data_IF_541843088785
#
_entry.id   IF_541843088785
#
_cell.length_a   1.000
_cell.length_b   1.000
_cell.length_c   1.000
_cell.angle_alpha   90.00
_cell.angle_beta   90.00
_cell.angle_gamma   90.00
#
_symmetry.space_group_name_H-M   'P 1'
#
loop_
_entity.id
_entity.type
_entity.pdbx_description
1 polymer ?
#
# COMPACT_ATOMS: atom_id res chain seq x y z
N UNK A 1 51.87 27.23 -0.31
CA UNK A 1 50.59 26.45 -1.09
C UNK A 1 49.29 26.79 -1.13
N UNK A 2 48.85 26.64 -2.01
CA UNK A 2 47.19 27.26 -2.49
C UNK A 2 46.22 26.23 -2.32
N UNK A 3 45.41 26.32 -1.14
CA UNK A 3 44.56 25.29 -0.86
C UNK A 3 42.85 25.13 -1.89
N UNK A 4 42.46 24.33 -2.21
CA UNK A 4 41.14 24.33 -2.84
C UNK A 4 40.16 23.59 -1.96
N UNK A 5 39.70 24.99 -1.39
CA UNK A 5 38.38 24.36 -0.69
C UNK A 5 37.50 23.20 -1.39
N UNK A 6 36.90 22.15 -0.78
CA UNK A 6 36.29 21.41 -0.84
C UNK A 6 34.78 20.88 0.26
N UNK A 7 33.63 20.88 -0.35
CA UNK A 7 32.74 20.93 0.26
C UNK A 7 31.82 19.90 0.33
N UNK A 8 31.92 18.50 0.90
CA UNK A 8 30.87 17.49 0.25
C UNK A 8 29.75 17.85 1.78
N UNK A 9 28.55 17.59 0.68
CA UNK A 9 27.35 17.77 1.67
C UNK A 9 26.45 16.28 1.40
N UNK A 10 26.14 16.23 2.66
CA UNK A 10 25.21 14.71 2.64
C UNK A 10 24.05 15.15 3.53
N UNK A 11 22.87 14.52 2.70
CA UNK A 11 21.54 14.20 2.75
C UNK A 11 20.98 12.92 2.74
N UNK A 12 20.08 12.65 3.50
CA UNK A 12 18.93 11.30 3.25
C UNK A 12 17.64 11.16 2.59
N UNK A 13 17.22 10.44 1.80
CA UNK A 13 16.53 9.74 1.09
C UNK A 13 15.05 10.60 1.62
N UNK A 14 13.62 10.74 1.04
CA UNK A 14 12.83 11.42 1.49
C UNK A 14 11.52 11.25 0.69
N UNK A 15 10.55 10.22 0.77
CA UNK A 15 9.30 10.44 0.37
C UNK A 15 8.45 11.39 0.66
N UNK A 16 8.24 11.87 -0.41
CA UNK A 16 7.29 13.04 -1.09
C UNK A 16 6.40 13.42 -0.71
N UNK A 17 5.54 11.63 -2.09
CA UNK A 17 4.26 11.74 -2.38
C UNK A 17 3.73 10.60 -2.75
N UNK A 18 2.55 10.15 -2.51
CA UNK A 18 2.39 8.84 -3.14
C UNK A 18 0.99 8.46 -3.65
N UNK A 19 1.45 8.16 -5.07
CA UNK A 19 -0.66 7.62 -5.52
C UNK A 19 -1.89 8.00 -4.95
N UNK A 20 -2.34 8.62 -5.36
CA UNK A 20 -3.92 8.48 -4.61
C UNK A 20 -4.16 7.56 -5.36
N UNK A 21 -4.66 6.54 -5.12
CA UNK A 21 -5.36 4.85 -5.81
C UNK A 21 -6.49 4.40 -4.97
N UNK A 22 -7.50 4.06 -6.02
CA UNK A 22 -8.95 3.53 -5.69
C UNK A 22 -9.37 2.44 -6.09
N UNK A 23 -10.33 1.70 -5.95
CA UNK A 23 -11.23 0.46 -6.51
C UNK A 23 -12.40 0.63 -5.80
N UNK A 24 -13.37 0.16 -6.43
CA UNK A 24 -14.81 -0.23 -5.94
C UNK A 24 -15.35 -1.22 -5.77
N UNK A 25 -15.68 -1.48 -4.61
CA UNK A 25 -15.98 -3.03 -4.43
C UNK A 25 -17.28 -3.60 -5.27
N UNK A 26 -18.42 -2.82 -5.97
CA UNK A 26 -18.93 -3.08 -6.74
C UNK A 26 -18.48 -3.70 -8.09
N UNK A 27 -16.89 -3.87 -8.18
CA UNK A 27 -16.45 -4.59 -9.38
C UNK A 27 -15.76 -6.18 -8.76
N UNK A 28 -15.96 -6.06 -7.71
CA UNK A 28 -16.01 -7.75 -6.98
C UNK A 28 -17.03 -8.81 -7.72
N UNK A 29 -16.03 -9.73 -8.29
CA UNK A 29 -16.10 -10.68 -9.50
C UNK A 29 -17.58 -11.41 -8.12
N UNK A 30 -19.16 -11.88 -8.30
CA UNK A 30 -19.93 -12.42 -8.25
C UNK A 30 -20.70 -11.86 -6.56
N UNK A 31 -20.02 -10.55 -6.66
CA UNK A 31 -20.48 -10.31 -5.32
C UNK A 31 -21.40 -8.77 -5.56
N UNK A 32 -20.20 -7.68 -5.97
CA UNK A 32 -20.38 -6.42 -6.81
C UNK A 32 -21.48 -6.20 -7.99
N UNK A 33 -21.96 -5.12 -8.46
CA UNK A 33 -23.02 -4.94 -8.97
C UNK A 33 -22.70 -4.81 -10.46
N UNK A 34 -21.17 -3.83 -10.44
CA UNK A 34 -20.97 -2.98 -11.90
C UNK A 34 -20.40 -4.56 -12.34
N UNK A 35 -18.92 -5.07 -11.90
CA UNK A 35 -18.30 -5.33 -12.44
C UNK A 35 -16.96 -5.62 -13.99
N UNK A 36 -17.04 -4.27 -14.29
CA UNK A 36 -16.95 -3.14 -15.25
C UNK A 36 -15.13 -3.04 -14.76
N UNK A 37 -15.22 -2.69 -14.16
CA UNK A 37 -13.60 -1.77 -13.81
C UNK A 37 -12.73 -3.04 -13.20
N UNK A 38 -11.47 -2.95 -13.06
CA UNK A 38 -10.16 -3.69 -12.52
C UNK A 38 -10.44 -3.56 -10.64
N UNK A 39 -10.47 -4.51 -10.04
CA UNK A 39 -10.09 -4.53 -8.49
C UNK A 39 -8.46 -4.89 -8.37
N UNK A 40 -7.66 -4.05 -8.89
CA UNK A 40 -6.58 -4.07 -8.87
C UNK A 40 -5.69 -3.21 -9.53
N UNK A 41 -4.97 -1.95 -8.67
CA UNK A 41 -4.28 -0.88 -9.23
C UNK A 41 -2.98 -1.02 -8.50
N UNK A 42 -2.18 -0.51 -10.07
CA UNK A 42 -0.89 -0.13 -9.82
C UNK A 42 -0.39 2.10 -9.01
N UNK A 43 0.08 1.80 -8.25
CA UNK A 43 0.81 3.40 -7.55
C UNK A 43 2.33 3.00 -7.37
N UNK A 44 2.58 4.68 -6.77
CA UNK A 44 3.86 4.62 -7.11
C UNK A 44 4.52 5.72 -5.84
N UNK A 45 5.32 5.41 -5.09
CA UNK A 45 6.19 6.73 -4.12
C UNK A 45 6.80 7.69 -4.89
N UNK A 46 6.61 8.62 -4.67
CA UNK A 46 7.00 9.78 -5.31
C UNK A 46 8.84 10.31 -4.55
N UNK A 47 9.89 9.46 -4.75
CA UNK A 47 10.99 10.24 -3.41
C UNK A 47 12.20 10.67 -3.94
N UNK A 48 12.73 12.12 -3.02
CA UNK A 48 13.99 12.55 -3.23
C UNK A 48 15.01 11.85 -2.72
N UNK A 49 15.48 11.65 -3.83
CA UNK A 49 17.05 10.39 -2.91
C UNK A 49 17.92 11.01 -2.40
N UNK A 50 18.43 12.56 -2.75
CA UNK A 50 19.25 13.20 -2.26
C UNK A 50 20.92 12.76 -3.19
N UNK A 51 21.94 12.36 -1.70
CA UNK A 51 22.83 12.14 -2.13
C UNK A 51 23.54 10.39 -1.83
N UNK A 52 21.96 9.81 -1.00
CA UNK A 52 21.92 8.65 -1.00
C UNK A 52 21.00 7.69 -1.55
N UNK A 53 21.08 6.36 -1.95
CA UNK A 53 19.98 5.83 -2.67
C UNK A 53 19.05 5.42 -1.55
N UNK A 54 17.69 5.13 -2.24
CA UNK A 54 16.44 4.09 -1.56
C UNK A 54 16.74 2.61 -2.29
N UNK A 55 16.59 1.60 -1.23
CA UNK A 55 17.04 0.35 -1.16
C UNK A 55 15.67 -0.56 -1.01
N UNK A 56 14.76 0.04 -0.39
CA UNK A 56 13.38 -0.46 -0.06
C UNK A 56 12.28 0.49 0.56
N UNK A 57 11.29 -0.15 0.35
CA UNK A 57 9.88 0.53 0.80
C UNK A 57 9.08 -0.66 1.80
N UNK A 58 8.16 0.23 2.47
CA UNK A 58 7.92 -0.74 3.63
C UNK A 58 6.45 -0.01 4.23
N UNK A 59 5.36 -0.31 4.64
CA UNK A 59 5.04 0.50 5.87
C UNK A 59 5.12 0.82 7.01
N UNK A 60 4.99 1.53 7.68
CA UNK A 60 5.08 1.85 9.54
C UNK A 60 4.72 0.96 10.37
N UNK A 61 5.60 -0.39 10.56
CA UNK A 61 4.78 -1.18 11.50
C UNK A 61 4.26 -0.51 12.86
N UNK A 62 4.68 0.87 13.02
CA UNK A 62 3.51 1.15 13.94
C UNK A 62 2.26 1.55 13.55
N UNK A 63 2.15 1.99 12.32
CA UNK A 63 0.47 2.20 12.35
C UNK A 63 -0.37 1.19 11.75
N UNK A 64 -1.36 1.60 12.03
CA UNK A 64 -2.99 0.74 11.85
C UNK A 64 -3.70 0.89 10.91
N UNK A 65 -2.99 0.65 10.04
CA UNK A 65 -3.89 1.19 8.66
C UNK A 65 -5.54 0.29 8.76
N UNK A 66 -5.46 -1.11 9.00
CA UNK A 66 -6.74 -1.56 9.19
C UNK A 66 -8.14 -1.93 10.29
N UNK A 67 -7.05 -0.68 11.40
CA UNK A 67 -7.61 -0.43 12.78
C UNK A 67 -9.46 -0.19 12.29
N UNK A 68 -10.72 -1.10 13.09
CA UNK A 68 -12.07 -0.37 12.65
C UNK A 68 -12.58 -0.72 11.59
N UNK A 69 -11.67 -1.84 10.61
CA UNK A 69 -12.28 -2.25 9.43
C UNK A 69 -12.91 -3.80 9.47
N UNK A 70 -13.35 -3.74 9.05
CA UNK A 70 -14.73 -4.90 9.22
C UNK A 70 -14.95 -5.66 7.97
N UNK A 71 -15.31 -6.91 7.59
CA UNK A 71 -15.80 -7.78 6.63
C UNK A 71 -16.36 -8.44 6.55
N UNK A 72 -17.84 -9.40 6.60
CA UNK A 72 -18.70 -9.57 6.97
C UNK A 72 -19.08 -9.69 8.87
N UNK A 73 -18.90 -8.63 9.09
CA UNK A 73 -18.92 -8.25 10.19
C UNK A 73 -17.91 -9.43 11.09
N UNK A 74 -16.62 -9.42 10.53
CA UNK A 74 -15.01 -10.08 11.20
C UNK A 74 -14.47 -9.13 11.05
N UNK A 75 -13.64 -8.91 12.46
CA UNK A 75 -12.79 -7.44 11.92
C UNK A 75 -11.25 -7.83 11.17
N UNK A 76 -10.73 -6.98 10.05
CA UNK A 76 -9.48 -7.15 9.33
C UNK A 76 -8.73 -6.84 10.05
N UNK A 77 -7.76 -8.01 9.62
CA UNK A 77 -6.25 -7.79 10.31
C UNK A 77 -5.28 -7.70 9.33
N UNK A 78 -4.33 -7.25 9.00
CA UNK A 78 -2.84 -7.27 8.12
C UNK A 78 -1.61 -7.91 8.85
N UNK A 79 -1.16 -8.81 7.88
CA UNK A 79 0.01 -9.97 8.14
C UNK A 79 0.86 -8.90 6.70
N UNK A 80 2.21 -8.93 7.30
CA UNK A 80 3.78 -8.53 6.72
C UNK A 80 4.38 -9.68 6.45
N UNK A 81 4.48 -9.75 4.98
CA UNK A 81 5.99 -10.57 4.61
C UNK A 81 7.10 -10.21 4.05
N UNK A 82 7.87 -10.34 4.36
CA UNK A 82 9.16 -9.73 3.84
C UNK A 82 9.73 -11.22 2.58
N UNK A 83 9.84 -10.31 1.46
CA UNK A 83 10.35 -11.36 0.00
C UNK A 83 11.44 -11.79 -0.20
N UNK A 84 12.12 -12.74 -0.47
CA UNK A 84 13.46 -12.88 -0.97
C UNK A 84 14.03 -11.99 -1.81
N UNK A 85 13.33 -11.41 -2.19
CA UNK A 85 13.23 -9.79 -3.12
C UNK A 85 13.97 -8.70 -2.97
N UNK A 86 13.74 -8.27 -1.67
CA UNK A 86 13.13 -7.32 -1.07
C UNK A 86 11.84 -6.41 -0.87
N UNK A 87 11.30 -7.05 -1.67
CA UNK A 87 9.91 -6.49 -1.86
C UNK A 87 8.99 -6.79 -0.41
N UNK A 88 7.63 -6.16 0.24
CA UNK A 88 6.99 -6.61 0.88
C UNK A 88 5.75 -6.57 0.78
N UNK A 89 5.17 -7.89 1.25
CA UNK A 89 3.40 -8.08 1.09
C UNK A 89 2.65 -7.95 2.14
N UNK A 90 1.53 -7.63 2.07
CA UNK A 90 0.68 -7.37 3.26
C UNK A 90 -0.74 -7.58 2.41
N UNK A 91 -0.97 -8.87 3.87
CA UNK A 91 -2.39 -9.73 2.90
C UNK A 91 -3.62 -9.38 4.30
N UNK A 92 -4.33 -8.77 4.16
CA UNK A 92 -5.87 -8.33 4.94
C UNK A 92 -6.37 -9.52 4.59
N UNK A 93 -7.18 -9.92 5.96
CA UNK A 93 -7.86 -10.83 6.24
C UNK A 93 -8.57 -10.81 7.37
N UNK A 94 -9.87 -11.05 6.95
CA UNK A 94 -10.89 -11.25 8.03
C UNK A 94 -11.43 -12.83 7.84
N UNK A 95 -11.16 -13.21 9.24
CA UNK A 95 -10.89 -14.76 9.73
C UNK A 95 -9.96 -15.85 8.51
N UNK A 96 -10.58 -16.44 7.90
CA UNK A 96 -10.20 -17.19 6.97
C UNK A 96 -10.63 -16.68 5.04
N UNK A 97 -11.04 -15.22 5.44
CA UNK A 97 -11.39 -14.88 3.97
C UNK A 97 -10.53 -13.68 3.52
N UNK A 98 -10.10 -13.40 2.53
CA UNK A 98 -8.81 -12.68 1.68
C UNK A 98 -10.04 -11.35 1.80
N UNK A 99 -8.99 -10.33 2.14
CA UNK A 99 -9.81 -8.74 2.09
C UNK A 99 -9.18 -7.98 0.78
N UNK A 100 -7.90 -8.31 1.04
CA UNK A 100 -6.90 -7.24 0.04
C UNK A 100 -5.57 -7.73 0.00
N UNK A 101 -4.45 -7.33 -1.01
CA UNK A 101 -3.46 -7.81 -0.26
C UNK A 101 -2.73 -6.08 -1.27
N UNK A 102 -1.81 -5.99 -0.48
CA UNK A 102 -0.78 -4.61 -1.42
C UNK A 102 0.52 -5.49 -1.45
N UNK A 103 1.34 -5.58 -2.46
CA UNK A 103 2.76 -5.30 -2.48
C UNK A 103 3.67 -4.27 -2.36
N UNK A 104 4.80 -3.82 -2.39
CA UNK A 104 5.61 -2.61 -1.90
C UNK A 104 6.82 -3.56 -2.25
N UNK A 105 7.46 -2.38 -4.04
CA UNK A 105 8.52 -3.16 -4.62
C UNK A 105 9.68 -2.22 -4.07
N UNK A 106 10.72 -2.47 -4.36
CA UNK A 106 12.19 -2.13 -3.86
C UNK A 106 12.76 -0.64 -4.88
N UNK A 107 11.64 -0.39 -6.05
CA UNK A 107 11.63 0.25 -6.89
C UNK A 107 10.54 1.22 -6.37
N UNK A 108 9.77 1.35 -5.64
CA UNK A 108 8.61 2.30 -5.08
C UNK A 108 7.57 2.02 -5.77
N UNK A 109 7.36 1.25 -6.78
CA UNK A 109 6.12 0.99 -7.81
C UNK A 109 5.09 -0.19 -5.87
N UNK A 110 4.13 0.18 -5.96
CA UNK A 110 3.23 -0.89 -5.35
C UNK A 110 2.20 -1.30 -6.45
N UNK A 111 1.73 -2.18 -5.74
CA UNK A 111 0.34 -3.15 -6.32
C UNK A 111 -0.71 -3.27 -5.12
N UNK A 112 -2.01 -2.91 -5.78
CA UNK A 112 -3.04 -3.31 -4.30
C UNK A 112 -4.26 -4.15 -5.16
N UNK A 113 -4.42 -5.07 -4.53
CA UNK A 113 -5.69 -6.03 -4.90
C UNK A 113 -7.04 -6.27 -4.02
N UNK A 114 -7.84 -5.66 -4.20
CA UNK A 114 -9.76 -6.11 -3.18
C UNK A 114 -9.77 -7.27 -3.47
N UNK A 115 -10.07 -7.82 -3.16
CA UNK A 115 -10.21 -9.60 -3.29
C UNK A 115 -11.77 -9.60 -1.73
N UNK A 116 -11.90 -9.25 -1.37
CA UNK A 116 -13.37 -9.20 -0.78
C UNK A 116 -14.23 -7.49 -0.03
N UNK A 117 -15.24 -7.92 0.33
CA UNK A 117 -15.77 -6.65 0.79
C UNK A 117 -15.67 -5.97 2.16
N UNK A 118 -15.68 -4.64 2.35
CA UNK A 118 -15.14 -3.96 3.65
C UNK A 118 -16.53 -3.60 4.12
N UNK A 119 -16.96 -3.59 5.22
CA UNK A 119 -18.46 -3.50 5.80
C UNK A 119 -18.76 -1.75 6.12
N UNK A 120 -19.57 -1.11 5.40
CA UNK A 120 -20.33 -0.06 5.39
C UNK A 120 -20.73 0.04 6.69
N UNK A 121 -21.20 1.48 6.93
CA UNK A 121 -21.81 2.07 8.43
C UNK A 121 -23.76 1.64 7.39
N UNK A 122 -24.82 1.18 7.90
CA UNK A 122 -25.92 1.03 7.21
C UNK A 122 -26.73 2.30 6.86
N UNK A 123 -27.09 1.97 5.47
CA UNK A 123 -27.71 3.22 4.64
C UNK A 123 -26.04 4.05 4.78
N UNK A 124 -24.74 3.43 4.34
CA UNK A 124 -23.81 4.43 3.89
C UNK A 124 -22.78 3.68 2.09
N UNK A 125 -23.10 2.89 2.06
CA UNK A 125 -23.01 2.30 0.46
C UNK A 125 -23.30 3.41 -0.52
N UNK A 126 -22.16 3.44 -1.22
CA UNK A 126 -22.16 4.89 -2.65
C UNK A 126 -23.12 3.80 -3.37
N UNK A 127 -24.45 4.74 -4.08
CA UNK A 127 -24.90 4.50 -4.70
C UNK A 127 -24.55 4.38 -6.09
#
# INVERSE_FOLDING_TARGET
TVSIPVTIVDDKPTITDVDAISVDEDDLASIGSDQSNPVSIDGNFTTTQGSDRVVSYQLDSSATPVDGLKSQGVDVTLAETANPDGSFTYEATAGANAVFTLTVNTDGSYNFTLQGPIDHAPNSDEL
#
